data_IF_758202164544
#
_entry.id   IF_758202164544
#
_cell.length_a   1.000
_cell.length_b   1.000
_cell.length_c   1.000
_cell.angle_alpha   90.00
_cell.angle_beta   90.00
_cell.angle_gamma   90.00
#
_symmetry.space_group_name_H-M   'P 1'
#
loop_
_entity.id
_entity.type
_entity.pdbx_description
1 polymer ?
#
# COMPACT_ATOMS: atom_id res chain seq x y z
N UNK A 1 -17.08 14.22 32.19
CA UNK A 1 -15.90 14.23 31.65
C UNK A 1 -16.65 12.96 30.36
N UNK A 2 -16.46 13.43 29.08
CA UNK A 2 -16.97 11.72 28.14
C UNK A 2 -15.74 11.51 28.03
N UNK A 3 -15.60 10.41 28.60
CA UNK A 3 -14.21 9.09 28.22
C UNK A 3 -14.54 8.79 26.75
N UNK A 4 -13.50 9.63 26.24
CA UNK A 4 -12.70 9.98 24.35
C UNK A 4 -12.55 8.38 24.52
N UNK A 5 -13.15 7.35 23.26
CA UNK A 5 -12.58 5.76 23.22
C UNK A 5 -11.10 6.18 22.85
N UNK A 6 -10.36 7.40 22.16
CA UNK A 6 -9.09 7.46 21.85
C UNK A 6 -8.69 8.81 22.41
N UNK A 7 -7.58 8.77 23.40
CA UNK A 7 -6.77 10.19 23.46
C UNK A 7 -5.78 10.13 22.43
N UNK A 8 -5.41 11.44 22.72
CA UNK A 8 -4.46 12.44 21.20
C UNK A 8 -3.47 11.78 21.77
N UNK A 9 -2.76 10.82 22.62
CA UNK A 9 -1.72 9.73 23.43
C UNK A 9 -1.83 9.01 21.96
N UNK A 10 -3.27 8.53 22.35
CA UNK A 10 -3.17 6.98 21.48
C UNK A 10 -3.48 6.97 20.07
N UNK A 11 -3.66 8.67 19.58
CA UNK A 11 -3.60 9.00 18.03
C UNK A 11 -2.06 9.02 17.72
N UNK A 12 -1.02 9.68 18.83
CA UNK A 12 -0.14 9.87 18.50
C UNK A 12 0.93 8.25 18.14
N UNK A 13 0.35 7.82 19.16
CA UNK A 13 1.01 6.57 19.50
C UNK A 13 1.04 5.53 17.95
N UNK A 14 -0.18 5.49 17.19
CA UNK A 14 -1.04 4.84 16.00
C UNK A 14 0.39 5.59 14.70
N UNK A 15 -0.12 6.81 14.88
CA UNK A 15 0.72 7.56 13.59
C UNK A 15 1.65 7.56 13.30
N UNK A 16 3.04 7.92 13.92
CA UNK A 16 4.50 8.09 14.41
C UNK A 16 4.76 6.88 13.80
N UNK A 17 4.43 5.97 14.52
CA UNK A 17 4.75 4.44 14.17
C UNK A 17 4.26 4.17 12.68
N UNK A 18 3.63 4.79 12.39
CA UNK A 18 2.75 3.83 10.77
C UNK A 18 3.52 5.07 9.90
N UNK A 19 3.75 5.91 9.96
CA UNK A 19 4.47 7.44 9.19
C UNK A 19 5.71 6.73 8.89
N UNK A 20 6.56 6.29 10.04
CA UNK A 20 8.47 6.14 10.04
C UNK A 20 8.24 4.66 9.50
N UNK A 21 7.35 3.39 9.24
CA UNK A 21 7.19 2.07 8.60
C UNK A 21 7.19 2.04 7.22
N UNK A 22 6.20 3.35 6.61
CA UNK A 22 6.04 3.52 5.30
C UNK A 22 7.46 4.45 4.49
N UNK A 23 7.86 5.15 5.66
CA UNK A 23 8.82 6.24 5.73
C UNK A 23 10.17 5.07 5.11
N UNK A 24 10.75 4.10 6.07
CA UNK A 24 11.21 2.77 6.03
C UNK A 24 11.62 2.24 4.44
N UNK A 25 10.25 1.57 4.15
CA UNK A 25 9.60 1.03 3.33
C UNK A 25 10.04 1.65 1.73
N UNK A 26 9.94 2.50 1.99
CA UNK A 26 10.38 3.97 0.52
C UNK A 26 12.04 3.86 0.59
N UNK A 27 12.81 3.83 1.69
CA UNK A 27 13.92 4.02 1.77
C UNK A 27 14.36 2.43 1.60
N UNK A 28 13.88 1.03 1.70
CA UNK A 28 14.44 0.12 1.14
C UNK A 28 14.28 -0.16 -0.20
N UNK A 29 13.44 0.10 -0.61
CA UNK A 29 12.93 0.02 -2.11
C UNK A 29 14.00 0.90 -2.72
N UNK A 30 14.36 1.95 -2.52
CA UNK A 30 15.22 2.64 -3.20
C UNK A 30 16.67 1.98 -3.21
N UNK A 31 17.35 1.48 -1.63
CA UNK A 31 18.21 0.69 -0.90
C UNK A 31 18.49 -0.67 -2.28
N UNK A 32 17.19 -1.34 -2.60
CA UNK A 32 17.09 -2.54 -3.33
C UNK A 32 17.61 -2.14 -4.57
N UNK A 33 16.77 -1.17 -5.16
CA UNK A 33 17.33 -0.74 -6.82
C UNK A 33 18.15 -0.55 -6.77
N UNK A 34 19.26 0.54 -6.08
CA UNK A 34 20.76 1.05 -6.13
C UNK A 34 21.64 -0.14 -6.17
N UNK A 35 21.40 -1.32 -4.82
CA UNK A 35 22.06 -2.65 -5.16
C UNK A 35 22.09 -3.24 -5.98
N UNK A 36 20.90 -3.54 -6.95
CA UNK A 36 20.77 -4.29 -8.35
C UNK A 36 21.63 -3.81 -9.33
N UNK A 37 21.90 -2.24 -8.98
CA UNK A 37 22.73 -1.81 -9.86
C UNK A 37 23.69 -2.25 -10.82
N UNK A 38 24.42 -2.66 -8.92
CA UNK A 38 26.05 -3.20 -9.09
C UNK A 38 25.71 -4.79 -9.78
N UNK A 39 24.53 -5.66 -9.86
CA UNK A 39 24.68 -6.35 -10.57
C UNK A 39 25.02 -6.30 -12.03
N UNK A 40 24.26 -5.90 -12.70
CA UNK A 40 24.50 -5.62 -14.03
C UNK A 40 23.39 -5.15 -14.86
N UNK A 41 23.19 -4.74 -15.89
CA UNK A 41 21.65 -4.45 -16.61
C UNK A 41 20.72 -5.37 -16.67
N UNK A 42 21.28 -6.48 -17.31
CA UNK A 42 20.47 -7.60 -17.67
C UNK A 42 19.30 -8.12 -16.08
N UNK A 43 20.34 -7.92 -15.23
CA UNK A 43 19.85 -8.19 -12.94
C UNK A 43 18.84 -6.99 -13.04
N UNK A 44 18.90 -5.94 -13.16
CA UNK A 44 18.48 -4.82 -12.98
C UNK A 44 17.18 -4.70 -13.84
N UNK A 45 17.30 -5.05 -15.03
CA UNK A 45 15.94 -5.13 -16.18
C UNK A 45 15.08 -6.24 -15.57
N UNK A 46 15.63 -7.55 -15.37
CA UNK A 46 14.94 -8.85 -14.83
C UNK A 46 14.30 -8.47 -13.43
N UNK A 47 15.14 -8.19 -12.60
CA UNK A 47 14.37 -7.66 -11.24
C UNK A 47 13.26 -6.64 -11.63
N UNK A 48 13.46 -5.62 -12.07
CA UNK A 48 12.43 -4.66 -12.42
C UNK A 48 11.05 -5.24 -13.05
N UNK A 49 11.08 -6.11 -14.13
CA UNK A 49 9.89 -6.69 -14.83
C UNK A 49 9.53 -7.23 -13.92
N UNK A 50 9.94 -8.03 -13.11
CA UNK A 50 9.66 -9.17 -11.85
C UNK A 50 8.79 -8.09 -10.81
N UNK A 51 9.75 -7.06 -10.38
CA UNK A 51 8.57 -6.20 -9.12
C UNK A 51 7.63 -5.42 -9.68
N UNK A 52 7.26 -5.71 -10.79
CA UNK A 52 5.85 -4.92 -11.90
C UNK A 52 4.82 -6.23 -11.30
N UNK A 53 5.52 -7.25 -11.57
CA UNK A 53 4.38 -8.17 -10.71
C UNK A 53 4.15 -8.41 -9.25
N UNK A 54 5.21 -8.61 -8.85
CA UNK A 54 5.23 -8.50 -7.95
C UNK A 54 4.33 -7.87 -7.00
N UNK A 55 4.23 -6.31 -7.24
CA UNK A 55 3.39 -5.19 -6.66
C UNK A 55 1.55 -5.67 -6.93
N UNK A 56 1.19 -6.55 -7.89
CA UNK A 56 -0.03 -7.05 -7.60
C UNK A 56 -0.13 -7.72 -7.04
N UNK A 57 1.07 -8.78 -6.42
CA UNK A 57 0.45 -10.13 -5.36
C UNK A 57 0.76 -9.24 -3.80
N UNK A 58 1.32 -8.42 -3.74
CA UNK A 58 1.83 -7.15 -2.51
C UNK A 58 0.41 -6.24 -2.26
N UNK A 59 -0.31 -5.90 -3.19
CA UNK A 59 -1.68 -5.44 -3.59
C UNK A 59 -2.86 -6.24 -2.72
N UNK A 60 -2.78 -7.28 -3.47
CA UNK A 60 -3.57 -8.01 -3.44
C UNK A 60 -3.36 -9.09 -1.74
N UNK A 61 -2.06 -9.18 -0.79
CA UNK A 61 -2.01 -9.77 0.10
C UNK A 61 -2.41 -8.10 1.29
N UNK A 62 -2.26 -7.60 0.59
CA UNK A 62 -2.53 -5.91 1.37
C UNK A 62 -4.03 -5.53 1.54
N UNK A 63 -4.68 -5.60 0.53
CA UNK A 63 -6.24 -5.85 0.17
C UNK A 63 -7.01 -6.78 1.21
N UNK A 64 -6.56 -8.13 1.60
CA UNK A 64 -7.02 -8.90 2.18
C UNK A 64 -6.64 -8.36 3.95
N UNK A 65 -5.38 -8.21 4.07
CA UNK A 65 -4.87 -7.69 5.50
C UNK A 65 -5.88 -6.05 6.07
N UNK A 66 -6.27 -5.62 4.79
CA UNK A 66 -7.19 -4.46 5.14
C UNK A 66 -8.32 -4.86 5.25
N UNK A 67 -9.24 -5.84 4.24
CA UNK A 67 -10.16 -6.14 5.12
C UNK A 67 -10.58 -7.21 6.12
N UNK A 68 -9.33 -7.89 6.42
CA UNK A 68 -9.72 -8.35 7.98
C UNK A 68 -9.28 -7.18 9.17
N UNK A 69 -8.56 -5.95 9.02
CA UNK A 69 -7.80 -4.98 9.68
C UNK A 69 -9.69 -4.50 10.22
N UNK A 70 -10.23 -4.27 8.95
CA UNK A 70 -12.02 -3.52 9.56
C UNK A 70 -12.51 -4.60 10.48
N UNK A 71 -12.89 -5.86 10.01
CA UNK A 71 -13.38 -6.76 10.93
C UNK A 71 -13.16 -7.25 12.24
N UNK A 72 -11.80 -6.94 12.28
CA UNK A 72 -11.21 -7.25 13.68
C UNK A 72 -11.09 -6.34 14.38
N UNK A 73 -11.30 -4.89 14.16
CA UNK A 73 -11.14 -3.48 14.81
C UNK A 73 -12.90 -3.28 15.23
N UNK A 74 -14.05 -3.58 13.94
CA UNK A 74 -15.24 -3.81 14.82
C UNK A 74 -15.66 -4.60 15.84
N UNK A 75 -15.21 -5.64 15.83
CA UNK A 75 -14.85 -7.02 17.25
C UNK A 75 -14.39 -6.36 17.90
N UNK A 76 -13.01 -5.56 17.99
CA UNK A 76 -12.54 -4.66 19.43
C UNK A 76 -13.38 -3.68 19.80
N UNK A 77 -14.38 -3.58 19.31
CA UNK A 77 -14.87 -1.70 19.19
C UNK A 77 -16.49 -2.36 20.13
N UNK A 78 -16.51 -3.43 20.05
CA UNK A 78 -17.66 -4.36 20.41
C UNK A 78 -17.71 -5.00 21.62
N UNK A 79 -16.24 -5.30 21.71
CA UNK A 79 -16.05 -5.84 23.27
C UNK A 79 -15.56 -7.24 22.68
N UNK A 80 -16.31 -7.64 21.59
CA UNK A 80 -16.44 -9.17 21.60
C UNK A 80 -14.96 -9.61 21.25
N UNK A 81 -13.94 -9.79 21.96
CA UNK A 81 -12.36 -10.39 22.07
C UNK A 81 -12.44 -11.60 21.17
N UNK A 82 -13.04 -12.45 21.35
CA UNK A 82 -13.65 -13.80 21.36
C UNK A 82 -13.44 -14.12 19.71
N UNK A 83 -14.44 -13.12 19.43
CA UNK A 83 -14.83 -12.96 17.48
C UNK A 83 -13.58 -11.90 17.00
N UNK A 84 -13.23 -11.09 17.78
CA UNK A 84 -11.83 -10.54 17.35
C UNK A 84 -10.65 -11.60 16.84
N UNK A 85 -10.27 -12.25 17.73
CA UNK A 85 -9.17 -13.82 17.63
C UNK A 85 -9.94 -14.15 16.77
N UNK A 86 -10.95 -14.66 16.48
CA UNK A 86 -11.43 -15.59 15.10
C UNK A 86 -11.43 -15.30 14.13
N UNK A 87 -11.63 -13.68 13.67
CA UNK A 87 -11.40 -13.11 12.52
C UNK A 87 -9.97 -12.95 12.16
N UNK A 88 -8.91 -12.67 13.11
CA UNK A 88 -7.80 -12.60 13.08
C UNK A 88 -7.10 -13.89 12.59
N UNK A 89 -7.54 -14.92 13.27
CA UNK A 89 -7.27 -16.61 12.97
C UNK A 89 -7.74 -16.88 11.85
N UNK A 90 -8.69 -16.83 11.39
CA UNK A 90 -9.36 -16.35 9.82
C UNK A 90 -8.68 -15.87 8.89
N UNK A 91 -8.24 -14.51 9.20
CA UNK A 91 -7.48 -13.67 8.22
C UNK A 91 -5.93 -14.87 8.08
N UNK A 92 -5.78 -14.95 8.79
CA UNK A 92 -4.23 -15.51 9.20
C UNK A 92 -4.40 -17.01 7.86
N UNK A 93 -5.23 -17.74 8.32
CA UNK A 93 -5.75 -19.36 7.55
C UNK A 93 -5.74 -18.66 6.09
N UNK A 94 -6.41 -18.41 5.59
CA UNK A 94 -7.09 -17.87 4.28
C UNK A 94 -5.57 -16.84 3.70
N UNK A 95 -5.06 -15.76 4.34
CA UNK A 95 -3.88 -15.41 3.92
C UNK A 95 -3.30 -16.46 3.50
N UNK A 96 -2.61 -17.35 4.52
CA UNK A 96 -1.37 -18.49 3.97
C UNK A 96 -1.68 -19.62 2.75
N UNK A 97 -3.30 -20.17 2.45
CA UNK A 97 -3.74 -20.51 2.04
C UNK A 97 -3.85 -20.01 0.72
N UNK A 98 -4.38 -19.03 0.43
CA UNK A 98 -4.60 -18.10 -0.81
C UNK A 98 -2.57 -17.68 -1.32
N UNK A 99 -2.18 -17.53 -0.19
CA UNK A 99 -0.69 -16.97 -0.74
C UNK A 99 0.14 -18.67 -1.19
N UNK A 100 0.17 -19.78 -0.61
CA UNK A 100 0.63 -20.63 -1.05
C UNK A 100 -0.12 -21.10 -2.28
N UNK A 101 -1.47 -20.94 -2.57
CA UNK A 101 -1.79 -21.37 -3.98
C UNK A 101 -1.51 -20.43 -5.02
N UNK A 102 -1.30 -19.42 -4.93
CA UNK A 102 -0.73 -18.53 -5.63
C UNK A 102 0.98 -18.39 -5.75
N UNK A 103 1.90 -19.24 -5.03
CA UNK A 103 3.41 -19.49 -5.07
C UNK A 103 3.28 -20.62 -5.80
N UNK A 104 2.52 -21.52 -5.68
CA UNK A 104 2.90 -22.64 -6.38
C UNK A 104 2.40 -22.38 -8.20
N UNK A 105 1.35 -21.91 -7.64
CA UNK A 105 0.78 -21.53 -9.35
C UNK A 105 2.00 -21.10 -10.08
N UNK A 106 2.74 -19.97 -9.45
CA UNK A 106 3.73 -19.00 -9.81
C UNK A 106 4.96 -19.89 -10.48
N UNK A 107 5.64 -21.23 -9.21
CA UNK A 107 6.47 -21.50 -9.46
C UNK A 107 6.36 -22.97 -10.78
N UNK A 108 5.02 -22.96 -10.50
CA UNK A 108 4.62 -24.28 -11.56
C UNK A 108 4.56 -23.80 -12.98
N UNK A 109 3.67 -22.35 -13.27
CA UNK A 109 4.09 -21.99 -14.41
C UNK A 109 5.08 -20.63 -14.79
N UNK A 110 5.96 -20.36 -13.94
CA UNK A 110 7.02 -19.43 -14.22
C UNK A 110 7.46 -18.74 -15.61
N UNK A 111 7.60 -20.00 -16.59
CA UNK A 111 8.65 -19.37 -17.79
C UNK A 111 6.78 -19.12 -18.40
N UNK A 112 6.05 -19.73 -18.46
CA UNK A 112 5.08 -19.06 -19.85
C UNK A 112 4.30 -18.07 -18.95
N UNK A 113 3.97 -17.89 -17.95
CA UNK A 113 3.92 -16.67 -17.53
C UNK A 113 4.74 -15.51 -17.52
N UNK A 114 6.00 -15.60 -17.30
CA UNK A 114 6.97 -14.84 -17.84
C UNK A 114 6.91 -14.14 -19.32
N UNK A 115 7.04 -15.05 -20.11
CA UNK A 115 6.53 -15.26 -21.58
C UNK A 115 5.62 -14.49 -22.03
N UNK A 116 4.19 -14.96 -21.43
CA UNK A 116 3.10 -14.08 -21.33
C UNK A 116 3.07 -12.70 -21.03
N UNK A 117 3.62 -12.53 -20.28
CA UNK A 117 3.60 -10.96 -19.43
C UNK A 117 4.74 -10.16 -20.25
N UNK A 118 5.92 -10.89 -20.39
CA UNK A 118 7.00 -9.72 -21.02
C UNK A 118 7.51 -10.32 -22.35
N UNK A 119 6.47 -11.10 -22.87
CA UNK A 119 6.98 -11.05 -24.44
C UNK A 119 8.26 -12.39 -24.70
N UNK A 120 9.18 -12.02 -25.61
CA UNK A 120 10.24 -11.96 -26.33
C UNK A 120 11.81 -10.46 -25.47
N UNK A 121 12.03 -11.15 -24.07
CA UNK A 121 13.29 -10.38 -24.10
C UNK A 121 14.90 -11.54 -24.33
N UNK A 122 15.98 -10.61 -24.05
CA UNK A 122 16.79 -11.40 -24.15
C UNK A 122 17.10 -12.47 -23.16
N UNK A 123 18.08 -13.21 -23.39
CA UNK A 123 17.96 -14.58 -22.59
C UNK A 123 18.77 -14.26 -21.15
N UNK A 124 19.44 -13.58 -21.46
CA UNK A 124 19.76 -13.37 -20.16
C UNK A 124 19.42 -12.38 -19.08
N UNK A 125 18.04 -12.02 -19.78
CA UNK A 125 17.25 -10.45 -18.88
C UNK A 125 16.14 -11.90 -18.36
N UNK A 126 15.73 -12.89 -19.07
CA UNK A 126 14.83 -13.94 -19.30
C UNK A 126 15.56 -14.83 -17.79
N UNK A 127 16.82 -15.07 -17.93
CA UNK A 127 17.39 -15.77 -16.82
C UNK A 127 16.97 -15.58 -15.46
N UNK A 128 17.55 -13.98 -15.40
CA UNK A 128 17.56 -13.27 -13.94
C UNK A 128 16.24 -12.88 -13.70
N UNK A 129 14.87 -12.82 -14.41
CA UNK A 129 13.18 -12.86 -14.53
C UNK A 129 13.03 -14.27 -13.67
N UNK A 130 13.43 -15.24 -14.06
CA UNK A 130 12.97 -16.71 -13.96
C UNK A 130 13.70 -16.87 -12.21
N UNK A 131 14.70 -16.52 -12.25
CA UNK A 131 15.57 -16.75 -10.94
C UNK A 131 14.72 -16.04 -9.87
N UNK A 132 14.63 -14.10 -10.18
CA UNK A 132 14.43 -13.66 -9.05
C UNK A 132 12.89 -13.85 -8.47
N UNK A 133 12.42 -13.88 -9.87
CA UNK A 133 10.42 -14.92 -9.64
C UNK A 133 10.36 -15.89 -8.71
N UNK A 134 11.27 -16.97 -8.69
CA UNK A 134 11.20 -18.21 -8.24
C UNK A 134 11.14 -18.08 -6.88
N UNK A 135 12.47 -17.26 -6.49
CA UNK A 135 13.08 -16.72 -4.97
C UNK A 135 11.38 -16.05 -4.31
N UNK A 136 11.59 -15.04 -5.28
CA UNK A 136 9.99 -13.92 -4.56
C UNK A 136 8.80 -15.04 -4.55
N UNK A 137 8.33 -15.68 -5.47
CA UNK A 137 7.52 -16.60 -5.05
C UNK A 137 7.21 -17.56 -3.76
N UNK A 138 8.43 -17.84 -3.21
CA UNK A 138 9.16 -18.50 -1.89
C UNK A 138 8.47 -17.55 -0.83
N UNK A 139 8.64 -16.41 -1.17
CA UNK A 139 8.50 -15.10 0.18
C UNK A 139 7.27 -15.00 0.13
N UNK A 140 6.14 -15.23 -0.83
CA UNK A 140 4.60 -15.00 -1.11
C UNK A 140 3.91 -15.48 0.58
N UNK A 141 3.79 -16.41 0.97
CA UNK A 141 3.30 -16.91 2.01
C UNK A 141 4.07 -16.41 3.36
N UNK A 142 5.17 -16.35 3.36
CA UNK A 142 5.85 -15.40 4.32
C UNK A 142 5.29 -13.73 5.26
N UNK A 143 5.22 -13.47 3.40
CA UNK A 143 4.57 -11.64 3.24
C UNK A 143 3.19 -11.96 3.64
N UNK A 144 2.09 -13.01 3.17
CA UNK A 144 0.90 -13.03 3.78
C UNK A 144 0.82 -12.86 5.11
N UNK A 145 1.48 -13.89 6.04
CA UNK A 145 1.58 -13.96 7.16
C UNK A 145 1.93 -12.96 8.08
N UNK A 146 2.89 -11.77 7.36
CA UNK A 146 3.00 -10.99 7.95
C UNK A 146 2.04 -9.70 7.99
N UNK A 147 1.34 -9.35 6.76
CA UNK A 147 0.84 -8.23 6.41
C UNK A 147 -0.62 -9.34 7.40
N UNK A 148 -1.27 -9.90 7.84
CA UNK A 148 -2.53 -10.68 8.16
C UNK A 148 -1.94 -9.99 9.90
N UNK A 149 -0.83 -10.53 10.31
CA UNK A 149 -0.57 -10.22 11.35
C UNK A 149 0.24 -8.57 12.13
N UNK A 150 0.55 -8.10 10.72
CA UNK A 150 0.36 -6.26 10.82
C UNK A 150 -0.26 -5.84 11.25
N UNK A 151 -1.74 -6.20 10.19
CA UNK A 151 -3.02 -5.85 10.33
C UNK A 151 -3.74 -5.88 11.27
N UNK A 152 -3.62 -7.11 12.16
CA UNK A 152 -4.00 -7.86 14.03
C UNK A 152 -3.51 -6.42 14.78
N UNK A 153 -2.09 -6.18 14.72
CA UNK A 153 -1.49 -5.79 15.91
C UNK A 153 -2.05 -3.69 15.80
N UNK A 154 -1.93 -3.56 14.08
CA UNK A 154 -2.62 -2.01 14.32
C UNK A 154 -4.50 -1.71 14.22
N UNK A 155 -4.96 -3.19 14.19
CA UNK A 155 -6.39 -3.05 14.60
C UNK A 155 -6.20 -3.10 16.27
N UNK A 156 -5.47 -3.31 16.86
CA UNK A 156 -5.69 -3.12 18.26
C UNK A 156 -5.04 -2.24 19.15
N UNK A 157 -4.49 -1.25 18.09
CA UNK A 157 -3.48 0.43 18.16
C UNK A 157 -2.44 -0.08 18.47
N UNK A 158 -1.66 -1.33 18.32
CA UNK A 158 -0.04 -1.46 18.41
C UNK A 158 0.68 -1.20 17.22
N UNK A 159 0.47 -0.09 16.39
CA UNK A 159 1.53 0.06 15.58
C UNK A 159 2.85 0.26 15.57
N UNK A 160 3.59 0.13 16.65
CA UNK A 160 4.59 0.02 16.79
C UNK A 160 5.02 -0.91 16.99
N UNK A 161 4.68 -2.05 17.15
CA UNK A 161 4.99 -3.57 16.58
C UNK A 161 5.29 -3.97 15.45
N UNK A 162 4.15 -3.07 14.52
CA UNK A 162 4.45 -3.57 12.91
C UNK A 162 5.67 -2.36 12.93
N UNK A 163 5.84 -1.60 13.21
CA UNK A 163 6.88 -0.51 13.03
C UNK A 163 8.59 -1.46 13.27
N UNK A 164 8.70 -1.76 14.50
CA UNK A 164 9.78 -2.23 15.19
C UNK A 164 10.09 -3.71 14.18
N UNK A 165 9.10 -4.55 14.21
CA UNK A 165 9.10 -5.80 13.05
C UNK A 165 9.95 -5.14 12.31
N UNK A 166 9.23 -4.23 10.90
CA UNK A 166 9.73 -3.77 9.81
C UNK A 166 10.77 -2.75 9.71
N UNK A 167 11.18 -2.38 10.84
CA UNK A 167 12.57 -1.43 10.44
C UNK A 167 13.85 -3.28 10.86
N UNK A 168 13.61 -3.67 11.43
CA UNK A 168 14.24 -4.72 11.91
C UNK A 168 14.81 -5.44 10.58
N UNK A 169 13.74 -5.87 10.09
CA UNK A 169 13.51 -7.05 9.01
C UNK A 169 13.91 -5.55 7.32
N UNK A 170 14.07 -4.50 7.88
CA UNK A 170 14.82 -3.75 6.65
C UNK A 170 16.25 -3.43 6.74
N UNK A 171 16.39 -3.39 7.66
CA UNK A 171 17.93 -3.19 8.42
C UNK A 171 18.47 -4.92 8.13
N UNK A 172 17.94 -6.16 7.97
CA UNK A 172 18.59 -7.32 7.93
C UNK A 172 18.76 -7.06 6.03
N UNK A 173 17.44 -6.78 5.80
CA UNK A 173 17.39 -6.78 3.93
C UNK A 173 18.41 -6.04 3.10
N UNK A 174 18.70 -4.89 3.84
CA UNK A 174 19.62 -3.65 3.58
C UNK A 174 21.05 -4.42 3.61
N UNK A 175 21.33 -4.58 4.73
CA UNK A 175 22.72 -5.61 5.24
C UNK A 175 22.78 -7.11 3.98
N UNK A 176 21.69 -7.71 4.35
CA UNK A 176 21.53 -9.11 3.46
C UNK A 176 22.02 -8.91 2.00
N UNK A 177 21.40 -7.86 1.45
CA UNK A 177 21.48 -7.24 -0.04
C UNK A 177 23.13 -6.73 -0.02
N UNK A 178 23.83 -6.24 0.75
CA UNK A 178 25.21 -5.32 0.55
C UNK A 178 26.23 -6.77 1.03
N UNK A 179 25.49 -7.55 1.53
CA UNK A 179 26.65 -9.34 2.03
C UNK A 179 26.48 -10.07 0.05
N UNK A 180 25.02 -10.38 0.42
CA UNK A 180 24.97 -11.02 -0.75
C UNK A 180 25.29 -10.63 -2.44
N UNK A 181 25.18 -9.00 -2.76
CA UNK A 181 26.09 -8.27 -3.87
C UNK A 181 27.83 -8.61 -3.96
N UNK A 182 27.95 -7.53 -2.80
CA UNK A 182 29.57 -7.19 -3.05
C UNK A 182 30.30 -8.48 -2.20
N UNK A 183 30.00 -9.12 -1.30
CA UNK A 183 30.69 -10.30 -0.89
C UNK A 183 30.70 -11.73 -1.15
N UNK A 184 29.19 -12.20 -1.56
CA UNK A 184 28.96 -13.23 -2.20
C UNK A 184 29.06 -13.20 -3.79
N UNK A 185 29.25 -12.22 -4.16
CA UNK A 185 28.75 -12.13 -6.05
C UNK A 185 27.41 -13.10 -6.27
N UNK A 186 26.83 -13.23 -5.52
CA UNK A 186 25.58 -14.21 -5.94
C UNK A 186 24.86 -13.42 -6.89
N UNK A 187 24.91 -12.53 -7.97
CA UNK A 187 23.95 -11.99 -8.79
C UNK A 187 22.79 -11.61 -8.29
N UNK A 188 21.62 -11.65 -8.95
CA UNK A 188 20.42 -11.40 -9.17
C UNK A 188 19.97 -12.26 -7.39
N UNK A 189 20.18 -13.19 -7.18
CA UNK A 189 20.01 -14.21 -5.84
C UNK A 189 20.19 -13.41 -4.58
N UNK A 190 21.63 -12.63 -4.04
CA UNK A 190 22.21 -11.74 -4.02
C UNK A 190 21.20 -10.69 -3.26
N UNK A 191 19.96 -10.71 -3.94
CA UNK A 191 19.00 -9.47 -3.11
C UNK A 191 17.67 -10.11 -3.25
N UNK A 192 17.60 -11.16 -3.89
CA UNK A 192 16.24 -11.76 -3.52
C UNK A 192 16.48 -13.29 -2.32
N UNK A 193 17.54 -13.56 -2.21
CA UNK A 193 17.28 -14.06 -0.69
C UNK A 193 17.22 -13.64 1.08
N UNK A 194 18.23 -12.29 0.64
CA UNK A 194 17.90 -11.18 1.57
C UNK A 194 16.38 -10.57 1.75
N UNK A 195 15.86 -10.56 1.22
CA UNK A 195 14.27 -10.11 1.01
C UNK A 195 13.31 -11.11 1.26
N UNK A 196 13.87 -12.52 1.21
CA UNK A 196 13.31 -13.59 1.56
C UNK A 196 13.19 -14.11 3.09
N UNK A 197 14.51 -13.91 3.30
CA UNK A 197 15.07 -14.05 5.00
C UNK A 197 14.37 -12.99 6.09
N UNK A 198 14.08 -11.38 5.33
CA UNK A 198 13.95 -10.17 5.99
C UNK A 198 12.32 -11.04 6.37
N UNK A 199 11.65 -11.35 5.09
CA UNK A 199 10.14 -11.29 5.18
C UNK A 199 9.55 -12.44 6.58
N UNK A 200 10.52 -13.82 6.17
CA UNK A 200 10.83 -15.08 7.18
C UNK A 200 10.60 -14.63 8.68
N UNK A 201 11.61 -13.74 8.90
CA UNK A 201 11.94 -12.91 10.42
C UNK A 201 10.39 -11.96 10.72
N UNK A 202 9.98 -10.76 9.81
CA UNK A 202 9.09 -10.52 10.27
C UNK A 202 7.83 -11.36 10.35
N UNK A 203 7.51 -12.28 9.83
CA UNK A 203 6.43 -13.29 9.76
C UNK A 203 6.85 -14.34 10.98
N UNK A 204 7.46 -14.44 11.25
CA UNK A 204 8.17 -15.10 12.40
C UNK A 204 7.71 -14.40 13.61
N UNK A 205 8.21 -13.01 13.77
CA UNK A 205 8.08 -12.44 14.59
C UNK A 205 6.76 -11.69 14.87
N UNK A 206 6.27 -11.33 13.93
CA UNK A 206 4.76 -10.67 14.32
C UNK A 206 3.92 -12.11 14.56
N UNK A 207 3.86 -13.54 14.06
CA UNK A 207 2.90 -14.20 14.54
C UNK A 207 3.24 -14.78 15.96
N UNK A 208 4.97 -14.89 16.63
CA UNK A 208 5.10 -15.37 18.03
C UNK A 208 4.36 -13.95 18.92
N UNK A 209 4.54 -12.78 18.43
CA UNK A 209 3.59 -11.87 19.15
C UNK A 209 1.99 -11.94 19.38
N UNK A 210 1.27 -12.00 18.51
CA UNK A 210 0.00 -12.48 17.91
C UNK A 210 -0.20 -13.71 18.95
N UNK A 211 0.88 -14.40 18.85
CA UNK A 211 0.12 -15.74 20.08
C UNK A 211 0.51 -15.50 21.41
N UNK A 212 1.81 -15.24 21.47
CA UNK A 212 2.16 -15.30 23.01
C UNK A 212 2.13 -13.98 24.05
N UNK A 213 2.15 -12.81 23.18
CA UNK A 213 1.63 -11.10 24.03
C UNK A 213 0.45 -11.19 25.13
N UNK A 214 0.75 -11.63 26.42
CA UNK A 214 -0.38 -11.47 26.98
C UNK A 214 -1.49 -10.34 27.65
N UNK A 215 -0.88 -9.48 26.97
CA UNK A 215 -1.62 -7.96 27.28
C UNK A 215 -2.22 -7.20 26.33
N UNK A 216 -2.04 -7.70 24.97
CA UNK A 216 -3.17 -7.81 24.16
C UNK A 216 -4.54 -8.20 24.15
N UNK A 217 -5.28 -8.01 24.08
CA UNK A 217 -7.16 -8.52 24.01
C UNK A 217 -7.11 -9.22 23.23
N UNK A 218 -6.65 -9.53 21.55
CA UNK A 218 -6.67 -9.97 20.66
C UNK A 218 -5.75 -11.29 20.64
N UNK A 219 -6.17 -12.61 20.50
CA UNK A 219 -4.98 -13.47 19.93
C UNK A 219 -5.08 -14.39 18.79
N UNK A 220 -4.03 -14.53 18.39
CA UNK A 220 -4.63 -16.04 17.35
C UNK A 220 -4.87 -17.31 18.32
N UNK A 221 -5.42 -18.23 17.38
CA UNK A 221 -6.26 -19.39 18.46
C UNK A 221 -5.89 -20.24 17.58
N UNK A 222 -5.24 -21.68 17.97
CA UNK A 222 -4.81 -22.89 16.97
C UNK A 222 -6.41 -23.48 16.68
N UNK A 223 -6.93 -23.47 17.37
CA UNK A 223 -8.73 -23.80 17.22
C UNK A 223 -9.32 -22.96 15.80
N UNK A 224 -9.24 -21.38 15.89
CA UNK A 224 -9.85 -20.76 15.40
C UNK A 224 -8.98 -20.45 13.79
N UNK A 225 -7.61 -20.91 13.80
CA UNK A 225 -6.53 -21.22 12.67
C UNK A 225 -7.52 -22.36 11.60
N UNK A 226 -7.72 -23.61 12.54
CA UNK A 226 -7.38 -24.78 11.62
C UNK A 226 -9.20 -25.05 11.84
N UNK A 227 -10.28 -24.28 12.16
CA UNK A 227 -11.83 -23.96 12.13
C UNK A 227 -11.65 -23.60 10.84
N UNK A 228 -13.44 -23.77 9.76
CA UNK A 228 -13.44 -23.34 9.08
C UNK A 228 -14.79 -22.02 9.76
N UNK A 229 -14.68 -21.16 9.24
CA UNK A 229 -15.57 -20.00 9.99
C UNK A 229 -15.51 -19.05 8.18
N UNK A 230 -16.50 -19.77 7.91
CA UNK A 230 -17.19 -19.05 6.02
C UNK A 230 -17.94 -17.96 6.56
N UNK A 231 -18.38 -17.59 7.73
CA UNK A 231 -19.27 -15.92 7.67
C UNK A 231 -18.58 -14.78 8.31
N UNK A 232 -17.43 -15.26 8.58
CA UNK A 232 -16.32 -14.31 9.79
C UNK A 232 -15.32 -14.51 7.83
N UNK A 233 -15.21 -15.17 7.28
CA UNK A 233 -14.52 -15.15 5.93
C UNK A 233 -15.18 -13.94 5.07
N UNK A 234 -16.47 -14.67 4.71
CA UNK A 234 -17.15 -13.71 4.07
C UNK A 234 -17.60 -12.27 3.79
N UNK A 235 -17.61 -11.97 5.76
CA UNK A 235 -17.17 -10.39 6.00
C UNK A 235 -15.72 -9.67 5.68
N UNK A 236 -14.82 -10.77 6.10
CA UNK A 236 -13.40 -9.90 5.66
C UNK A 236 -13.26 -9.78 3.98
N UNK A 237 -14.30 -10.84 2.79
CA UNK A 237 -13.48 -10.62 2.07
C UNK A 237 -14.99 -10.17 1.28
N UNK A 238 -16.16 -9.40 2.00
CA UNK A 238 -16.71 -8.59 1.29
C UNK A 238 -16.04 -7.08 1.65
N UNK A 239 -15.34 -6.72 2.40
CA UNK A 239 -14.15 -5.74 2.59
C UNK A 239 -12.71 -5.40 1.10
N UNK A 240 -12.26 -6.84 1.69
CA UNK A 240 -10.81 -7.02 0.64
C UNK A 240 -11.35 -7.15 -1.07
N UNK A 241 -12.50 -7.78 -0.89
CA UNK A 241 -12.30 -7.79 -2.92
C UNK A 241 -12.67 -6.30 -3.03
N UNK A 242 -13.75 -5.68 -2.75
CA UNK A 242 -13.84 -4.06 -3.18
C UNK A 242 -12.20 -3.67 -3.42
N UNK A 243 -11.36 -3.73 -2.35
CA UNK A 243 -10.14 -2.81 -2.37
C UNK A 243 -9.52 -3.68 -3.10
N UNK A 244 -9.17 -5.26 -3.06
CA UNK A 244 -8.59 -5.67 -4.25
C UNK A 244 -8.89 -5.20 -5.55
N UNK A 245 -10.08 -5.20 -6.11
CA UNK A 245 -9.90 -4.56 -7.45
C UNK A 245 -10.48 -3.29 -7.96
N UNK A 246 -10.20 -2.42 -6.79
CA UNK A 246 -9.92 -0.72 -6.59
C UNK A 246 -8.41 -0.74 -6.95
N UNK A 247 -7.77 -1.72 -6.50
CA UNK A 247 -5.89 -2.02 -6.19
C UNK A 247 -5.33 -2.18 -8.00
N UNK A 248 -5.89 -2.95 -8.07
CA UNK A 248 -5.86 -3.97 -9.48
C UNK A 248 -6.33 -3.12 -10.91
N UNK A 249 -7.52 -2.18 -10.96
CA UNK A 249 -7.64 -1.55 -11.51
C UNK A 249 -6.74 0.31 -11.70
N UNK A 250 -6.47 -0.02 -11.01
CA UNK A 250 -5.33 1.51 -10.57
C UNK A 250 -4.16 1.12 -10.95
N UNK A 251 -3.88 0.19 -10.40
CA UNK A 251 -2.42 -0.63 -11.88
C UNK A 251 -2.74 -0.54 -12.82
N UNK A 252 -3.70 -1.27 -13.50
CA UNK A 252 -4.16 -1.67 -15.28
C UNK A 252 -3.94 0.02 -15.71
N UNK A 253 -4.91 1.05 -14.96
CA UNK A 253 -4.57 2.36 -15.82
C UNK A 253 -3.10 3.12 -15.43
N UNK A 254 -2.32 3.11 -14.43
CA UNK A 254 -0.88 3.26 -14.82
C UNK A 254 -0.09 2.81 -15.45
N UNK A 255 -0.26 1.24 -15.87
CA UNK A 255 0.53 0.79 -16.77
C UNK A 255 -0.45 1.79 -18.34
N UNK A 256 -1.74 1.94 -18.60
CA UNK A 256 -2.31 2.50 -19.77
C UNK A 256 -1.66 3.88 -19.70
N UNK A 257 -1.30 4.85 -18.89
CA UNK A 257 -1.16 6.36 -18.58
C UNK A 257 0.68 6.31 -18.75
N UNK A 258 1.65 5.28 -18.44
CA UNK A 258 2.70 5.03 -18.84
C UNK A 258 2.82 4.89 -20.12
N UNK A 259 2.32 4.41 -20.87
CA UNK A 259 2.42 3.65 -22.41
C UNK A 259 1.54 5.06 -22.99
N UNK A 260 1.23 5.94 -22.30
CA UNK A 260 0.69 7.27 -23.03
C UNK A 260 1.45 8.33 -23.12
N UNK A 261 3.03 8.59 -21.56
CA UNK A 261 3.79 9.14 -22.01
C UNK A 261 4.86 8.48 -22.85
N UNK A 262 4.85 7.74 -23.25
CA UNK A 262 6.18 7.16 -23.74
C UNK A 262 6.21 7.87 -25.19
N UNK A 263 4.50 8.05 -25.72
CA UNK A 263 5.06 8.51 -26.88
C UNK A 263 5.43 9.96 -27.08
N UNK A 264 5.11 10.58 -25.66
CA UNK A 264 5.86 12.56 -25.68
C UNK A 264 7.37 12.64 -25.93
N UNK A 265 8.50 11.67 -26.26
CA UNK A 265 9.59 11.64 -26.09
C UNK A 265 10.19 11.34 -24.92
N UNK A 266 12.04 10.93 -25.05
CA UNK A 266 12.55 10.44 -23.91
C UNK A 266 12.78 11.37 -22.49
N UNK A 267 12.94 13.06 -22.81
CA UNK A 267 12.79 14.03 -21.51
C UNK A 267 11.81 13.52 -20.67
N UNK A 268 10.14 13.22 -21.07
CA UNK A 268 9.12 13.44 -21.04
C UNK A 268 8.97 12.06 -20.21
N UNK A 269 9.68 11.21 -20.65
CA UNK A 269 9.09 9.74 -19.56
C UNK A 269 10.35 10.28 -18.64
N UNK A 270 11.54 10.21 -18.58
CA UNK A 270 12.11 10.43 -17.44
C UNK A 270 11.65 11.80 -16.39
N UNK A 271 10.97 13.07 -16.49
CA UNK A 271 10.29 13.46 -16.29
C UNK A 271 9.14 13.22 -14.95
N UNK A 272 8.49 12.29 -16.08
CA UNK A 272 7.46 11.51 -15.44
C UNK A 272 7.79 10.54 -14.17
N UNK A 273 9.07 9.63 -14.75
CA UNK A 273 9.57 8.76 -13.28
C UNK A 273 9.63 9.42 -12.93
N UNK A 274 10.84 10.76 -12.35
CA UNK A 274 11.47 11.36 -11.27
C UNK A 274 10.05 11.85 -10.31
N UNK A 275 8.97 12.29 -11.07
CA UNK A 275 7.66 12.74 -10.68
C UNK A 275 7.02 12.11 -10.15
N UNK A 276 6.61 10.77 -10.17
CA UNK A 276 6.32 9.65 -9.96
C UNK A 276 7.19 9.36 -8.46
N UNK A 277 8.41 9.15 -8.57
CA UNK A 277 9.35 8.55 -7.26
C UNK A 277 9.08 10.55 -6.39
N UNK A 278 9.02 11.16 -6.79
CA UNK A 278 8.86 12.37 -5.94
C UNK A 278 7.09 12.39 -5.07
N UNK A 279 6.36 12.01 -5.92
CA UNK A 279 4.99 11.66 -5.61
C UNK A 279 5.03 10.71 -4.47
N UNK A 280 5.55 9.53 -4.37
CA UNK A 280 5.27 8.45 -3.33
C UNK A 280 5.85 8.99 -2.40
N UNK A 281 7.27 10.04 -1.67
CA UNK A 281 7.62 10.76 -0.95
C UNK A 281 6.69 11.44 -0.46
N UNK A 282 5.99 12.21 -1.44
CA UNK A 282 4.72 13.03 -1.16
C UNK A 282 3.02 12.65 -0.53
N UNK A 283 3.06 11.65 -0.60
CA UNK A 283 2.09 10.60 -0.72
C UNK A 283 2.05 10.18 0.84
N UNK A 284 2.95 9.81 1.31
CA UNK A 284 3.47 9.03 2.71
C UNK A 284 2.53 9.17 3.65
N UNK A 285 2.15 10.30 3.94
CA UNK A 285 1.53 10.95 5.55
C UNK A 285 -0.17 10.64 4.94
N UNK A 286 -0.69 10.51 4.07
CA UNK A 286 -2.01 9.84 3.73
C UNK A 286 -1.66 8.36 3.56
N UNK A 287 -0.63 7.72 3.13
CA UNK A 287 -0.86 5.97 3.28
C UNK A 287 -0.26 5.94 4.51
N UNK A 288 0.71 6.64 5.96
CA UNK A 288 0.37 5.89 7.51
C UNK A 288 -1.27 6.63 8.11
N UNK A 289 -2.01 7.49 7.32
CA UNK A 289 -3.08 7.90 8.16
C UNK A 289 -3.73 7.03 7.94
N UNK A 290 -4.26 5.91 6.62
CA UNK A 290 -4.89 5.29 6.24
C UNK A 290 -5.57 4.13 7.15
N UNK A 291 -4.42 3.18 7.72
CA UNK A 291 -4.73 1.98 8.94
C UNK A 291 -5.29 2.90 10.01
N UNK A 292 -5.07 3.88 10.28
CA UNK A 292 -5.19 4.82 11.42
C UNK A 292 -6.87 4.85 11.10
N UNK A 293 -7.09 5.52 10.34
CA UNK A 293 -8.42 5.89 9.96
C UNK A 293 -9.69 4.32 10.29
N UNK A 294 -8.75 3.36 9.54
CA UNK A 294 -9.91 2.01 9.52
C UNK A 294 -9.63 1.52 11.50
N UNK A 295 -8.22 1.57 11.75
CA UNK A 295 -8.46 1.14 13.21
C UNK A 295 -9.50 1.81 14.09
N UNK A 296 -9.34 3.49 14.17
CA UNK A 296 -10.33 4.04 15.07
C UNK A 296 -11.65 4.35 14.34
N UNK A 297 -12.32 4.19 13.30
CA UNK A 297 -13.19 4.49 12.84
C UNK A 297 -14.11 2.93 13.19
N UNK A 298 -13.31 1.82 12.34
CA UNK A 298 -13.62 0.68 12.78
C UNK A 298 -14.02 -0.19 14.39
N UNK A 299 -13.47 0.79 14.67
CA UNK A 299 -13.68 0.62 16.74
C UNK A 299 -14.95 1.41 17.13
N UNK A 300 -14.62 2.55 16.88
CA UNK A 300 -16.50 3.14 16.82
C UNK A 300 -17.44 2.70 16.33
N UNK A 301 -17.24 2.03 15.58
CA UNK A 301 -18.60 1.22 14.58
C UNK A 301 -18.85 0.05 15.09
N UNK A 302 -17.91 -0.76 15.29
CA UNK A 302 -18.00 -1.90 16.41
C UNK A 302 -18.85 -1.41 17.67
N UNK A 303 -18.37 -0.48 18.29
CA UNK A 303 -18.87 -0.08 19.26
C UNK A 303 -20.41 0.54 19.60
N UNK A 304 -21.13 0.16 17.95
CA UNK A 304 -22.28 0.68 18.16
C UNK A 304 -22.56 3.07 17.99
N UNK A 305 -21.00 3.23 18.22
CA UNK A 305 -21.29 4.66 18.56
C UNK A 305 -20.85 5.56 17.43
N UNK A 306 -21.82 6.30 16.67
CA UNK A 306 -21.95 7.21 15.28
C UNK A 306 -21.27 8.28 15.68
N UNK A 307 -21.84 8.53 17.15
CA UNK A 307 -21.50 10.02 17.37
C UNK A 307 -19.72 10.39 18.14
N UNK A 308 -19.19 9.07 18.09
CA UNK A 308 -18.11 9.00 18.25
C UNK A 308 -17.40 8.72 17.15
N UNK A 309 -17.31 8.03 15.92
CA UNK A 309 -17.32 7.64 14.86
C UNK A 309 -17.12 9.10 13.92
N UNK A 310 -17.74 9.91 13.93
CA UNK A 310 -18.24 10.84 13.57
C UNK A 310 -17.55 12.64 14.37
N UNK A 311 -17.13 12.53 15.39
CA UNK A 311 -15.91 13.18 16.14
C UNK A 311 -14.89 12.67 15.81
N UNK A 312 -14.35 11.26 15.19
CA UNK A 312 -12.54 11.12 14.50
C UNK A 312 -12.75 11.25 13.34
N UNK A 313 -13.78 10.93 12.48
CA UNK A 313 -13.68 11.68 11.30
C UNK A 313 -13.45 13.02 11.06
N UNK A 314 -14.19 13.83 11.83
CA UNK A 314 -13.80 15.40 11.77
C UNK A 314 -12.23 15.60 12.18
N UNK A 315 -12.29 14.93 13.30
CA UNK A 315 -10.46 14.92 14.08
C UNK A 315 -9.25 14.27 13.23
N UNK A 316 -9.59 12.97 12.15
CA UNK A 316 -8.92 12.92 11.56
C UNK A 316 -8.77 13.38 10.52
N UNK A 317 -9.68 14.08 9.57
CA UNK A 317 -9.64 14.47 8.46
C UNK A 317 -8.52 15.85 8.72
N UNK A 318 -8.88 16.44 10.05
CA UNK A 318 -8.40 17.67 10.36
C UNK A 318 -6.92 17.44 10.34
N UNK A 319 -6.43 16.44 11.26
CA UNK A 319 -4.89 16.10 11.55
C UNK A 319 -4.14 16.01 9.94
N UNK A 320 -5.10 14.87 9.81
CA UNK A 320 -4.96 14.48 8.07
C UNK A 320 -4.38 15.46 7.10
N UNK A 321 -4.96 16.61 7.06
CA UNK A 321 -5.35 17.70 6.32
C UNK A 321 -3.93 18.46 6.64
N UNK A 322 -3.97 19.24 8.05
CA UNK A 322 -2.61 19.76 8.55
C UNK A 322 -1.21 18.90 8.18
N UNK A 323 -1.26 17.82 8.70
CA UNK A 323 -0.24 16.71 8.37
C UNK A 323 0.34 16.87 6.94
N UNK A 324 -0.77 16.27 5.99
CA UNK A 324 -0.83 16.16 4.53
C UNK A 324 0.20 17.65 4.07
N UNK A 325 -0.50 18.83 4.56
CA UNK A 325 -0.08 19.70 3.98
C UNK A 325 1.62 20.54 4.39
N UNK A 326 1.70 20.08 5.50
CA UNK A 326 3.14 20.42 5.74
C UNK A 326 4.06 19.57 5.57
N UNK A 327 3.83 18.12 5.24
CA UNK A 327 4.32 16.83 4.67
C UNK A 327 5.13 17.61 2.91
N UNK A 328 3.53 17.67 2.29
CA UNK A 328 3.72 17.92 1.22
C UNK A 328 4.28 19.21 1.06
N UNK A 329 4.56 20.27 1.06
CA UNK A 329 5.08 21.96 1.27
C UNK A 329 6.76 21.65 1.52
N UNK A 330 7.09 20.43 2.50
CA UNK A 330 8.45 20.47 3.13
C UNK A 330 9.06 19.61 1.32
N UNK A 331 7.79 18.53 1.43
CA UNK A 331 8.80 17.94 -0.01
C UNK A 331 8.97 18.87 -1.19
N UNK A 332 7.97 19.52 -1.28
CA UNK A 332 8.21 20.51 -2.41
C UNK A 332 9.33 21.56 -2.84
N UNK A 333 9.63 22.12 -1.10
CA UNK A 333 10.73 22.84 -1.15
C UNK A 333 12.02 22.35 -1.09
N UNK A 334 11.74 20.80 -1.07
CA UNK A 334 13.42 19.83 -1.00
C UNK A 334 13.22 19.44 -2.42
N UNK A 335 12.17 19.60 -3.47
CA UNK A 335 12.31 19.08 -4.85
C UNK A 335 13.53 19.40 -5.62
N UNK A 336 14.23 20.73 -5.42
CA UNK A 336 15.14 21.43 -6.22
C UNK A 336 16.48 20.87 -5.34
N UNK A 337 16.65 20.40 -3.94
CA UNK A 337 17.64 19.67 -3.92
C UNK A 337 17.37 18.44 -4.23
N UNK A 338 16.61 17.36 -4.06
CA UNK A 338 16.26 16.63 -4.61
C UNK A 338 16.44 15.99 -5.82
N UNK A 339 16.31 16.97 -7.15
CA UNK A 339 16.50 16.72 -8.23
C UNK A 339 18.42 16.69 -8.95
N UNK A 340 18.82 17.35 -7.67
CA UNK A 340 20.25 17.16 -7.94
C UNK A 340 20.97 15.69 -8.07
N UNK A 341 20.51 15.05 -7.20
CA UNK A 341 20.72 13.69 -7.35
C UNK A 341 20.16 12.76 -9.06
N UNK A 342 19.20 13.08 -9.75
CA UNK A 342 19.06 12.71 -10.51
C UNK A 342 19.39 13.19 -12.06
N UNK A 343 20.17 12.21 -12.64
CA UNK A 343 20.68 13.00 -14.21
C UNK A 343 20.13 13.09 -15.41
N UNK A 344 19.29 13.79 -14.42
CA UNK A 344 18.40 14.27 -16.46
C UNK A 344 18.58 15.48 -16.77
N UNK A 345 18.05 16.01 -17.93
CA UNK A 345 18.20 17.43 -17.99
C UNK A 345 17.98 18.19 -17.76
N UNK A 346 18.16 19.14 -18.36
CA UNK A 346 17.27 20.16 -17.45
C UNK A 346 16.41 21.23 -17.95
N UNK A 347 15.79 20.30 -19.34
CA UNK A 347 14.34 20.74 -19.91
C UNK A 347 13.38 19.58 -18.97
N UNK A 348 13.94 18.42 -18.72
CA UNK A 348 12.86 17.11 -18.14
C UNK A 348 13.38 17.68 -16.65
N UNK A 349 13.99 18.41 -15.80
CA UNK A 349 13.78 19.18 -14.42
C UNK A 349 13.26 20.12 -14.22
N UNK A 350 12.78 20.87 -15.20
CA UNK A 350 11.67 22.00 -15.67
C UNK A 350 10.39 21.65 -15.29
N UNK A 351 10.21 20.47 -16.21
CA UNK A 351 8.69 19.52 -16.12
C UNK A 351 8.40 18.83 -14.85
N UNK A 352 9.50 18.46 -14.27
CA UNK A 352 9.57 18.06 -12.75
C UNK A 352 9.02 18.98 -11.88
N UNK A 353 9.87 20.02 -12.06
CA UNK A 353 9.02 21.09 -10.94
C UNK A 353 7.75 21.38 -10.84
N UNK A 354 7.34 21.47 -12.55
CA UNK A 354 5.40 21.72 -12.36
C UNK A 354 4.66 20.86 -12.14
N UNK A 355 5.00 19.39 -12.67
CA UNK A 355 4.27 18.46 -12.17
C UNK A 355 4.40 17.89 -11.13
N UNK A 356 5.25 18.64 -10.24
CA UNK A 356 5.47 18.34 -8.74
C UNK A 356 4.74 19.19 -8.38
N UNK A 357 5.08 20.50 -8.31
CA UNK A 357 3.67 21.52 -7.55
C UNK A 357 2.14 21.02 -7.95
N UNK A 358 1.53 20.60 -9.24
CA UNK A 358 0.55 20.01 -9.60
C UNK A 358 0.22 19.07 -8.53
N UNK A 359 1.10 18.04 -8.59
CA UNK A 359 0.61 17.04 -7.70
C UNK A 359 0.26 16.92 -6.25
N UNK A 360 1.61 17.85 -5.97
CA UNK A 360 1.79 17.75 -4.20
C UNK A 360 0.88 19.20 -3.92
N UNK A 361 0.44 19.81 -4.62
CA UNK A 361 -0.97 20.80 -4.57
C UNK A 361 -2.08 20.31 -4.44
N UNK A 362 -2.26 19.10 -5.00
CA UNK A 362 -3.90 18.54 -5.39
C UNK A 362 -3.68 17.44 -4.19
N UNK A 363 -2.42 16.64 -3.99
CA UNK A 363 -2.13 15.99 -3.24
C UNK A 363 -2.50 16.51 -1.29
N UNK A 364 -1.93 17.67 -1.10
CA UNK A 364 -1.89 18.66 -0.47
C UNK A 364 -3.45 18.13 0.12
N UNK A 365 -4.18 18.83 -0.39
CA UNK A 365 -5.80 19.76 -0.49
C UNK A 365 -6.89 18.22 -0.47
N UNK A 366 -6.31 17.32 -1.25
CA UNK A 366 -7.37 16.42 -2.53
C UNK A 366 -7.05 14.91 -1.46
N UNK A 367 -5.54 14.50 -1.87
CA UNK A 367 -5.90 12.86 -1.05
C UNK A 367 -5.80 12.78 0.05
N UNK A 368 -6.02 13.38 1.29
CA UNK A 368 -6.19 13.04 2.55
C UNK A 368 -8.05 12.65 2.32
N UNK A 369 -8.66 13.46 1.85
CA UNK A 369 -10.10 13.04 1.25
C UNK A 369 -10.42 11.71 0.62
N UNK A 370 -9.61 11.48 -0.82
CA UNK A 370 -9.66 10.57 -1.52
C UNK A 370 -9.46 9.08 -0.89
N UNK A 371 -8.28 9.35 -0.03
CA UNK A 371 -7.16 8.12 0.55
C UNK A 371 -8.02 8.03 1.90
N UNK A 372 -7.11 8.14 2.91
CA UNK A 372 -8.07 8.23 4.20
C UNK A 372 -8.99 8.12 4.37
N UNK A 373 -9.56 9.26 4.25
CA UNK A 373 -11.15 9.01 4.27
C UNK A 373 -12.00 7.96 3.49
N UNK A 374 -11.34 7.51 2.60
CA UNK A 374 -12.24 6.61 2.17
C UNK A 374 -11.90 5.55 2.75
N UNK A 375 -10.75 5.09 3.21
CA UNK A 375 -10.12 3.31 4.10
C UNK A 375 -11.46 4.01 5.92
N UNK A 376 -11.20 5.11 6.12
CA UNK A 376 -12.61 5.57 7.32
C UNK A 376 -13.83 5.11 6.60
N UNK A 377 -14.31 5.19 5.49
CA UNK A 377 -15.83 4.77 4.60
C UNK A 377 -15.84 3.17 4.57
N UNK A 378 -14.64 2.81 4.12
CA UNK A 378 -14.42 1.50 4.25
C UNK A 378 -14.64 0.45 5.40
N UNK A 379 -14.30 1.47 6.82
CA UNK A 379 -13.97 0.58 7.81
C UNK A 379 -15.38 1.02 8.62
N UNK A 380 -16.13 1.98 7.82
CA UNK A 380 -17.54 1.84 8.16
C UNK A 380 -18.61 0.65 7.68
N UNK A 381 -18.14 0.38 7.05
CA UNK A 381 -18.49 -0.78 5.90
C UNK A 381 -18.92 -0.52 4.05
N UNK A 382 -18.76 0.93 4.08
CA UNK A 382 -18.85 1.27 2.86
C UNK A 382 -18.09 0.76 1.33
N UNK A 383 -17.63 0.02 1.88
CA UNK A 383 -16.42 -0.78 0.81
C UNK A 383 -17.21 -0.64 -0.83
N UNK A 384 -18.31 -1.30 -1.11
CA UNK A 384 -18.72 -1.27 -2.69
C UNK A 384 -18.58 -0.07 -3.15
N UNK A 385 -19.20 0.96 -1.95
CA UNK A 385 -19.24 2.52 -3.00
C UNK A 385 -17.90 2.93 -3.21
N UNK A 386 -17.02 3.30 -2.14
CA UNK A 386 -16.01 3.67 -1.82
C UNK A 386 -15.12 2.67 -3.45
N UNK A 387 -14.99 1.49 -3.81
CA UNK A 387 -14.63 0.77 -4.99
C UNK A 387 -15.50 1.65 -6.20
N UNK A 388 -16.28 1.27 -6.12
CA UNK A 388 -17.45 1.95 -7.32
C UNK A 388 -16.66 3.33 -7.80
N UNK A 389 -17.00 4.14 -7.04
CA UNK A 389 -16.47 5.43 -7.36
C UNK A 389 -14.73 5.70 -7.44
N UNK A 390 -13.87 4.96 -7.12
CA UNK A 390 -12.71 4.80 -7.30
C UNK A 390 -12.53 4.02 -8.41
N UNK A 391 -13.10 2.91 -8.82
CA UNK A 391 -12.63 2.45 -9.93
C UNK A 391 -13.50 3.77 -11.51
N UNK A 392 -14.43 3.90 -11.15
CA UNK A 392 -15.01 4.94 -12.20
C UNK A 392 -14.51 6.08 -12.54
N UNK A 393 -13.80 6.79 -11.37
CA UNK A 393 -12.90 7.76 -11.20
C UNK A 393 -11.55 7.55 -12.58
N UNK A 394 -10.81 6.35 -12.01
CA UNK A 394 -9.49 5.94 -12.18
C UNK A 394 -9.68 5.67 -13.39
N UNK A 395 -11.10 4.75 -14.05
CA UNK A 395 -11.07 4.44 -15.79
C UNK A 395 -11.58 5.60 -16.03
N UNK A 396 -12.69 6.21 -15.97
CA UNK A 396 -13.36 7.05 -17.12
C UNK A 396 -13.07 8.91 -17.11
N UNK A 397 -12.43 8.93 -15.48
CA UNK A 397 -11.50 10.71 -15.21
C UNK A 397 -10.50 10.47 -15.71
N UNK A 398 -9.97 9.75 -14.74
CA UNK A 398 -8.18 9.51 -15.56
C UNK A 398 -7.81 9.46 -16.10
N UNK A 399 -8.24 8.34 -17.70
CA UNK A 399 -8.29 8.38 -18.76
C UNK A 399 -8.07 9.60 -19.41
N UNK A 400 -9.30 10.03 -19.34
CA UNK A 400 -10.37 10.95 -19.98
C UNK A 400 -9.55 12.54 -19.96
N UNK A 401 -9.46 12.98 -18.80
CA UNK A 401 -8.43 13.64 -18.42
C UNK A 401 -6.71 13.78 -18.70
N UNK A 402 -6.20 12.71 -18.74
CA UNK A 402 -4.90 12.56 -19.49
C UNK A 402 -4.90 12.60 -20.48
N UNK A 403 -5.75 12.05 -21.22
CA UNK A 403 -6.24 11.84 -22.85
C UNK A 403 -6.22 13.54 -23.63
N UNK A 404 -7.03 14.43 -23.05
CA UNK A 404 -7.48 15.66 -23.20
C UNK A 404 -6.26 16.65 -22.24
N UNK A 405 -5.71 16.56 -21.78
CA UNK A 405 -4.56 17.76 -21.56
C UNK A 405 -3.28 16.89 -22.34
N UNK A 406 -2.90 15.65 -22.38
CA UNK A 406 -1.68 15.04 -22.25
C UNK A 406 -1.60 15.14 -24.18
N UNK A 407 -2.73 14.63 -24.39
CA UNK A 407 -2.85 14.42 -25.85
C UNK A 407 -3.50 15.26 -27.09
N UNK A 408 -4.66 15.66 -26.67
CA UNK A 408 -5.72 16.78 -27.62
C UNK A 408 -4.84 18.01 -27.49
N UNK A 409 -4.84 18.74 -26.10
CA UNK A 409 -4.25 19.40 -25.90
C UNK A 409 -2.42 19.96 -26.09
N UNK A 410 -2.05 18.88 -26.28
CA UNK A 410 -0.41 18.71 -26.81
C UNK A 410 0.29 19.02 -25.57
N UNK A 411 -0.28 18.98 -24.24
CA UNK A 411 0.16 19.21 -22.51
C UNK A 411 1.73 18.22 -22.27
N UNK A 412 1.44 17.06 -23.03
CA UNK A 412 2.35 15.79 -22.67
C UNK A 412 2.47 15.50 -21.62
N UNK A 413 3.51 15.07 -20.56
CA UNK A 413 3.46 14.52 -19.70
C UNK A 413 2.92 15.14 -18.55
N UNK A 414 3.07 16.51 -18.44
CA UNK A 414 1.84 17.44 -17.52
C UNK A 414 0.68 17.74 -17.57
N UNK A 415 -0.03 17.14 -18.88
CA UNK A 415 -1.40 16.77 -19.09
C UNK A 415 -1.67 15.51 -18.28
N UNK A 416 -0.48 14.71 -18.24
CA UNK A 416 -0.99 13.75 -17.90
C UNK A 416 -0.90 13.96 -16.21
N UNK A 417 0.01 14.15 -15.65
CA UNK A 417 -0.45 14.78 -14.56
C UNK A 417 -1.14 15.41 -13.76
N UNK A 418 -1.99 16.29 -14.91
CA UNK A 418 -3.08 17.25 -14.47
C UNK A 418 -3.98 15.99 -14.34
N UNK A 419 -4.66 15.30 -15.42
CA UNK A 419 -5.34 13.84 -15.44
C UNK A 419 -5.58 12.98 -14.34
N UNK A 420 -4.68 12.70 -13.78
CA UNK A 420 -4.09 12.44 -12.36
C UNK A 420 -4.55 12.94 -11.06
N UNK A 421 -4.71 14.22 -11.48
CA UNK A 421 -4.97 15.11 -10.07
C UNK A 421 -6.38 14.99 -10.18
N UNK A 422 -7.55 15.29 -11.10
CA UNK A 422 -8.51 15.21 -10.99
C UNK A 422 -9.37 14.35 -10.56
N UNK A 423 -8.38 13.30 -11.09
CA UNK A 423 -9.16 11.49 -10.30
C UNK A 423 -9.24 11.59 -9.04
N UNK A 424 -8.22 12.01 -8.43
CA UNK A 424 -8.23 12.28 -6.87
C UNK A 424 -8.57 13.35 -6.01
N UNK A 425 -8.89 14.51 -7.14
CA UNK A 425 -9.68 15.52 -6.55
C UNK A 425 -11.15 15.32 -6.65
N UNK A 426 -11.60 14.76 -7.61
CA UNK A 426 -13.41 14.32 -7.86
C UNK A 426 -13.80 13.37 -6.86
N UNK A 427 -12.71 12.14 -6.42
CA UNK A 427 -12.84 10.98 -5.52
C UNK A 427 -12.93 11.97 -4.08
N UNK A 428 -12.18 12.57 -3.96
CA UNK A 428 -12.34 13.38 -2.72
C UNK A 428 -13.29 14.11 -2.36
N UNK A 429 -13.77 15.04 -3.27
CA UNK A 429 -15.11 15.49 -3.18
C UNK A 429 -16.26 14.76 -2.93
N UNK A 430 -16.35 13.51 -3.51
CA UNK A 430 -17.34 12.47 -3.49
C UNK A 430 -17.48 11.72 -2.11
N UNK A 431 -16.57 11.13 -1.63
CA UNK A 431 -16.10 10.75 -0.55
C UNK A 431 -16.48 12.00 0.35
N UNK A 432 -16.05 13.23 0.56
CA UNK A 432 -16.59 13.56 1.20
C UNK A 432 -17.83 14.28 1.81
N UNK A 433 -18.50 14.30 0.49
CA UNK A 433 -19.86 14.66 0.52
C UNK A 433 -20.32 13.33 0.64
N UNK A 434 -20.34 12.13 0.38
CA UNK A 434 -20.94 11.16 1.12
C UNK A 434 -20.49 10.52 2.62
N UNK A 435 -19.68 11.44 2.99
CA UNK A 435 -19.23 11.25 4.66
C UNK A 435 -20.48 12.37 4.71
N UNK A 436 -20.39 13.83 4.40
CA UNK A 436 -21.08 14.93 4.95
C UNK A 436 -23.05 14.25 4.79
N UNK A 437 -23.21 13.44 4.06
CA UNK A 437 -24.66 12.98 3.91
C UNK A 437 -24.94 11.31 4.86
N UNK A 438 -24.05 11.21 5.70
CA UNK A 438 -23.83 10.36 6.80
C UNK A 438 -24.35 8.55 6.13
N UNK A 439 -24.40 8.95 4.91
CA UNK A 439 -24.98 7.64 4.28
C UNK A 439 -24.14 6.34 4.53
N UNK A 440 -22.87 5.98 5.14
CA UNK A 440 -21.96 5.29 5.91
C UNK A 440 -22.60 4.93 6.84
N UNK A 441 -23.37 5.51 8.23
CA UNK A 441 -23.94 5.01 9.46
C UNK A 441 -24.77 4.04 9.27
N UNK A 442 -25.58 3.70 8.35
CA UNK A 442 -26.88 2.89 7.77
C UNK A 442 -25.94 1.20 7.89
N UNK A 443 -24.70 1.20 7.32
CA UNK A 443 -23.79 -0.39 7.63
C UNK A 443 -24.13 -1.13 8.44
N UNK A 444 -23.86 -2.24 9.21
CA UNK A 444 -23.79 -2.81 10.14
C UNK A 444 -23.01 -4.40 9.63
N UNK A 445 -21.56 -4.68 10.13
CA UNK A 445 -20.64 -5.58 9.56
C UNK A 445 -20.82 -6.69 10.45
N UNK A 446 -21.19 -6.47 11.95
CA UNK A 446 -20.82 -6.99 12.63
C UNK A 446 -22.21 -7.38 13.55
#
# INVERSE_FOLDING_TARGET
MNDRMFTNKDLRAMIIPLFIEQFLLLLVGMADTFVVSFVGDAAVSGVSLVNSFNTVAIFLFSALASGGAVIISQYIGSKDNEQAGKAASQLLMFSVVSSVVISVLILVFERPLLNLLFGRVEDDVMAACVEYMRITAYSFPVLAVYNAGAAMCRSVGRADVSMYISAIANAVNVVGNIIGVFVLHAGVAGVAYPSLIARAISAVAVTWYCFMHRKTPVRYTLSGIFAWHGSLLKKVLGIAVPNGVENGVHQLVKVALSSMVAQFGTYQIAAAGVSQSIWSLAALMGMAMAPVYTTVIGQCMGAGNIEEANHYFKKLNKLTFILSLAWNTAVFAMTPLLLKFFAISDEAKHLVLIMVLINNAINAFAYTYAGPLGSGLRAAGDAKFTMTVSVVLTVAARLFFSALFGLWLNMGAVGVAIGTSMDLFFRGVIFFVRYKNQKWTKFKLI
#
